data_IF_915649814897
#
_entry.id   IF_915649814897
#
_cell.length_a   1.000
_cell.length_b   1.000
_cell.length_c   1.000
_cell.angle_alpha   90.00
_cell.angle_beta   90.00
_cell.angle_gamma   90.00
#
_symmetry.space_group_name_H-M   'P 1'
#
loop_
_entity.id
_entity.type
_entity.pdbx_description
1 polymer ?
#
# COMPACT_ATOMS: atom_id res chain seq x y z
N UNK A 1 51.48 20.09 -22.59
CA UNK A 1 51.31 20.24 -21.25
C UNK A 1 49.52 20.46 -21.50
N UNK A 2 48.89 19.39 -22.13
CA UNK A 2 47.04 19.75 -21.59
C UNK A 2 46.76 19.27 -20.12
N UNK A 3 46.68 20.79 -19.25
CA UNK A 3 46.56 20.93 -18.00
C UNK A 3 45.37 19.82 -17.64
N UNK A 4 46.00 19.32 -15.71
CA UNK A 4 45.21 18.82 -15.18
C UNK A 4 43.83 19.53 -14.90
N UNK A 5 43.80 20.67 -15.50
CA UNK A 5 41.90 21.49 -15.65
C UNK A 5 41.33 20.89 -16.75
N UNK A 6 41.99 20.29 -17.30
CA UNK A 6 40.75 20.18 -18.71
C UNK A 6 40.56 18.65 -18.85
N UNK A 7 41.30 17.71 -18.24
CA UNK A 7 41.27 16.52 -17.34
C UNK A 7 40.02 16.21 -16.72
N UNK A 8 40.15 17.39 -15.36
CA UNK A 8 38.89 17.53 -14.83
C UNK A 8 38.13 17.72 -15.01
N UNK A 9 37.52 19.06 -15.93
CA UNK A 9 36.52 19.60 -16.62
C UNK A 9 35.61 18.41 -17.66
N UNK A 10 36.47 17.66 -18.30
CA UNK A 10 36.05 16.52 -19.17
C UNK A 10 35.46 15.43 -18.00
N UNK A 11 36.24 14.79 -16.60
CA UNK A 11 35.70 14.26 -15.94
C UNK A 11 34.70 14.68 -15.10
N UNK A 12 34.29 15.62 -14.65
CA UNK A 12 33.07 16.35 -14.98
C UNK A 12 32.01 16.21 -15.63
N UNK A 13 32.19 16.41 -17.08
CA UNK A 13 31.08 16.50 -18.17
C UNK A 13 30.48 15.33 -18.15
N UNK A 14 31.63 13.94 -18.42
CA UNK A 14 31.25 12.67 -18.03
C UNK A 14 30.73 12.02 -17.26
N UNK A 15 30.22 12.89 -16.39
CA UNK A 15 29.75 12.10 -14.87
C UNK A 15 28.51 13.09 -15.02
N UNK A 16 28.55 14.03 -15.25
CA UNK A 16 27.43 14.70 -15.30
C UNK A 16 26.40 14.76 -16.62
N UNK A 17 26.80 13.85 -18.07
CA UNK A 17 26.17 12.95 -19.06
C UNK A 17 26.11 11.78 -18.32
N UNK A 18 26.80 10.92 -18.03
CA UNK A 18 26.65 9.43 -16.96
C UNK A 18 25.17 9.84 -16.43
N UNK A 19 25.23 10.51 -15.08
CA UNK A 19 24.28 11.09 -14.30
C UNK A 19 22.73 11.24 -14.91
N UNK A 20 22.87 12.32 -16.04
CA UNK A 20 21.43 12.99 -16.50
C UNK A 20 21.29 12.39 -17.81
N UNK A 21 22.15 11.40 -18.21
CA UNK A 21 21.04 10.37 -19.51
C UNK A 21 20.89 8.91 -19.19
N UNK A 22 21.67 8.43 -17.97
CA UNK A 22 21.63 6.65 -18.10
C UNK A 22 20.19 6.79 -17.32
N UNK A 23 19.24 7.90 -16.46
CA UNK A 23 18.14 7.27 -15.61
C UNK A 23 17.23 7.26 -17.45
N UNK A 24 17.19 8.16 -18.31
CA UNK A 24 16.55 8.02 -19.51
C UNK A 24 16.76 6.78 -19.94
N UNK A 25 17.98 6.49 -20.63
CA UNK A 25 18.22 5.28 -20.94
C UNK A 25 18.00 4.06 -20.19
N UNK A 26 18.20 4.07 -19.16
CA UNK A 26 17.70 2.52 -18.28
C UNK A 26 15.75 2.92 -18.20
N UNK A 27 15.01 3.97 -17.98
CA UNK A 27 13.79 3.40 -18.22
C UNK A 27 13.46 2.73 -19.70
N UNK A 28 14.27 3.51 -20.68
CA UNK A 28 13.83 3.44 -22.18
C UNK A 28 14.16 1.54 -22.53
N UNK A 29 15.43 0.84 -21.80
CA UNK A 29 15.83 -0.41 -21.91
C UNK A 29 14.77 -1.09 -21.14
N UNK A 30 13.83 -0.90 -20.07
CA UNK A 30 12.48 -1.94 -19.83
C UNK A 30 13.58 -3.10 -19.38
N UNK A 31 14.59 -2.75 -18.31
CA UNK A 31 15.74 -4.10 -17.74
C UNK A 31 14.91 -4.23 -16.50
N UNK A 32 15.30 -5.55 -15.68
CA UNK A 32 15.03 -5.52 -14.18
C UNK A 32 15.14 -4.00 -13.63
N UNK A 33 16.02 -3.45 -13.74
CA UNK A 33 16.58 -2.02 -13.19
C UNK A 33 15.51 -1.04 -13.16
N UNK A 34 14.97 -0.96 -14.45
CA UNK A 34 13.99 -0.10 -14.75
C UNK A 34 12.59 -0.26 -13.71
N UNK A 35 12.18 -1.85 -14.12
CA UNK A 35 11.09 -2.18 -12.99
C UNK A 35 11.21 -2.36 -11.89
N UNK A 36 12.20 -2.00 -11.10
CA UNK A 36 12.62 -1.67 -9.83
C UNK A 36 12.27 -0.23 -9.45
N UNK A 37 13.47 0.65 -10.29
CA UNK A 37 13.01 1.88 -9.96
C UNK A 37 11.51 2.44 -10.21
N UNK A 38 10.88 1.88 -11.13
CA UNK A 38 9.63 2.21 -11.32
C UNK A 38 8.89 2.26 -9.96
N UNK A 39 8.98 0.67 -9.91
CA UNK A 39 8.54 0.32 -8.21
C UNK A 39 8.46 1.00 -7.07
N UNK A 40 10.24 1.79 -6.64
CA UNK A 40 10.37 2.58 -5.77
C UNK A 40 9.82 3.74 -5.94
N UNK A 41 10.03 4.52 -7.18
CA UNK A 41 8.97 5.40 -7.03
C UNK A 41 7.73 5.49 -6.86
N UNK A 42 6.92 4.34 -7.57
CA UNK A 42 5.50 4.55 -6.32
C UNK A 42 5.47 4.12 -5.16
N UNK A 43 6.35 3.38 -4.49
CA UNK A 43 6.30 3.46 -3.20
C UNK A 43 6.47 5.05 -2.67
N UNK A 44 7.20 5.65 -2.90
CA UNK A 44 7.97 7.01 -2.95
C UNK A 44 6.89 7.95 -3.02
N UNK A 45 6.25 7.84 -3.95
CA UNK A 45 4.85 8.90 -4.24
C UNK A 45 3.65 8.52 -3.21
N UNK A 46 3.38 7.41 -3.03
CA UNK A 46 2.55 7.03 -2.32
C UNK A 46 2.99 8.01 -0.46
N UNK A 47 4.26 7.34 -0.47
CA UNK A 47 4.29 7.96 1.21
C UNK A 47 4.37 9.35 1.22
N UNK A 48 5.18 9.82 0.55
CA UNK A 48 5.82 11.50 0.38
C UNK A 48 3.97 12.25 0.10
N UNK A 49 3.09 11.89 -0.72
CA UNK A 49 1.62 12.41 -1.24
C UNK A 49 0.84 12.13 0.19
N UNK A 50 0.79 11.05 0.83
CA UNK A 50 -0.30 10.62 2.11
C UNK A 50 0.40 11.28 3.14
N UNK A 51 1.68 11.52 3.38
CA UNK A 51 2.62 12.17 4.64
C UNK A 51 2.88 13.35 4.35
N UNK A 52 2.78 14.41 3.34
CA UNK A 52 3.13 15.59 3.32
C UNK A 52 3.12 16.88 4.16
N UNK A 53 1.66 16.85 4.85
CA UNK A 53 1.45 17.46 5.63
C UNK A 53 2.14 17.05 7.30
N UNK A 54 2.33 15.87 7.58
CA UNK A 54 2.42 15.09 8.67
C UNK A 54 4.16 14.67 9.11
N UNK A 55 4.41 15.48 10.11
CA UNK A 55 5.71 16.00 10.69
C UNK A 55 6.44 14.64 11.93
N UNK A 56 5.45 14.26 12.76
CA UNK A 56 5.67 13.15 13.63
C UNK A 56 5.66 11.83 13.31
N UNK A 57 6.27 11.12 13.48
CA UNK A 57 6.16 9.64 13.00
C UNK A 57 5.08 8.82 13.33
N UNK A 58 4.75 9.23 14.43
CA UNK A 58 3.05 7.99 14.73
C UNK A 58 1.91 8.34 13.54
N UNK A 59 2.11 9.34 13.05
CA UNK A 59 1.12 10.17 12.55
C UNK A 59 1.21 9.97 11.10
N UNK A 60 2.36 9.55 10.53
CA UNK A 60 3.39 8.95 9.67
C UNK A 60 3.04 7.45 9.44
N UNK A 61 3.19 7.19 10.41
CA UNK A 61 2.74 5.59 10.64
C UNK A 61 1.24 5.15 10.49
N UNK A 62 0.29 5.60 11.75
CA UNK A 62 -1.33 5.71 10.94
C UNK A 62 -1.59 5.91 9.92
N UNK A 63 -0.96 6.74 9.08
CA UNK A 63 -1.11 7.32 7.60
C UNK A 63 -1.34 6.28 6.90
N UNK A 64 0.14 5.80 6.82
CA UNK A 64 0.55 4.67 6.07
C UNK A 64 -0.33 3.43 6.22
N UNK A 65 0.00 3.21 7.17
CA UNK A 65 -1.00 2.01 8.00
C UNK A 65 -2.87 1.69 7.40
N UNK A 66 -3.16 3.19 7.69
CA UNK A 66 -4.29 3.34 7.03
C UNK A 66 -4.81 3.14 5.53
N UNK A 67 -3.76 3.98 4.64
CA UNK A 67 -3.40 3.97 3.66
C UNK A 67 -3.27 2.04 3.05
N UNK A 68 -2.31 1.36 3.74
CA UNK A 68 -2.33 0.04 3.69
C UNK A 68 -3.38 -0.79 3.26
N UNK A 69 -4.74 -0.41 4.32
CA UNK A 69 -5.69 -1.46 4.85
C UNK A 69 -6.83 -0.88 3.56
N UNK A 70 -6.66 0.87 3.02
CA UNK A 70 -7.68 1.00 2.26
C UNK A 70 -7.16 0.19 0.99
N UNK A 71 -6.29 -0.19 0.56
CA UNK A 71 -6.16 -0.30 -0.82
C UNK A 71 -5.14 -1.66 -0.86
N UNK A 72 -5.35 -2.92 0.06
CA UNK A 72 -5.38 -3.69 -0.29
C UNK A 72 -5.91 -4.74 0.94
N UNK A 73 -6.54 -5.90 0.00
CA UNK A 73 -7.53 -6.32 0.44
C UNK A 73 -7.24 -8.03 0.38
N UNK A 74 -8.26 -9.38 1.02
CA UNK A 74 -7.93 -10.59 1.02
C UNK A 74 -9.02 -10.64 -0.25
N UNK A 75 -9.04 -11.55 -1.20
CA UNK A 75 -9.64 -11.92 -2.04
C UNK A 75 -9.97 -13.04 -1.62
N UNK A 76 -11.53 -13.02 -1.77
CA UNK A 76 -12.43 -14.43 -1.15
C UNK A 76 -12.05 -15.72 -2.44
N UNK A 77 -11.59 -15.79 -2.97
CA UNK A 77 -11.40 -16.78 -4.00
C UNK A 77 -10.03 -16.60 -4.96
N UNK A 78 -9.14 -15.85 -4.53
CA UNK A 78 -7.29 -15.79 -5.17
C UNK A 78 -6.76 -17.29 -4.68
N UNK A 79 -6.22 -17.47 -5.84
CA UNK A 79 -5.26 -18.34 -5.20
C UNK A 79 -3.57 -17.52 -5.02
N UNK A 80 -3.20 -17.22 -3.76
CA UNK A 80 -1.87 -16.68 -3.30
C UNK A 80 -0.80 -16.93 -5.00
N UNK A 81 -0.79 -15.77 -5.08
CA UNK A 81 0.39 -15.47 -6.05
C UNK A 81 1.80 -14.90 -6.04
N UNK A 82 3.16 -15.31 -6.27
CA UNK A 82 4.04 -15.11 -5.93
C UNK A 82 4.21 -13.82 -6.75
N UNK A 83 3.44 -12.61 -6.63
CA UNK A 83 3.95 -11.55 -7.10
C UNK A 83 4.61 -10.18 -6.46
N UNK A 84 4.61 -9.12 -7.30
CA UNK A 84 5.66 -8.03 -6.65
C UNK A 84 4.85 -7.39 -5.52
N UNK A 85 5.79 -6.91 -4.81
CA UNK A 85 4.56 -5.66 -3.76
C UNK A 85 3.99 -4.62 -4.51
N UNK A 86 3.92 -4.19 -5.56
CA UNK A 86 3.69 -3.24 -5.88
C UNK A 86 2.67 -3.73 -6.82
N UNK A 87 2.29 -5.07 -7.10
CA UNK A 87 1.13 -6.18 -7.97
C UNK A 87 0.42 -6.58 -6.82
N UNK A 88 0.48 -5.86 -5.54
CA UNK A 88 -0.78 -5.81 -4.58
C UNK A 88 -1.10 -4.50 -4.09
N UNK A 89 -0.71 -3.88 -4.54
CA UNK A 89 -1.55 -2.44 -4.65
C UNK A 89 -1.85 -1.94 -5.36
N UNK A 90 -1.71 -2.26 -7.09
CA UNK A 90 -2.10 -2.22 -8.24
C UNK A 90 -3.34 -2.97 -8.19
N UNK A 91 -3.38 -4.36 -7.57
CA UNK A 91 -4.52 -5.44 -7.89
C UNK A 91 -5.46 -5.24 -7.04
N UNK A 92 -4.79 -4.09 -5.86
CA UNK A 92 -5.58 -4.05 -4.61
C UNK A 92 -5.79 -5.25 -3.92
N UNK A 93 -5.27 -6.48 -3.89
CA UNK A 93 -5.73 -7.62 -3.35
C UNK A 93 -4.34 -8.38 -2.58
N UNK A 94 -4.22 -9.62 -2.04
CA UNK A 94 -2.90 -9.00 -1.02
C UNK A 94 -3.62 -10.06 0.61
N UNK A 95 -2.21 -11.25 0.86
CA UNK A 95 -2.46 -12.01 2.29
C UNK A 95 -2.06 -10.99 3.51
N UNK A 96 -1.84 -11.20 4.51
CA UNK A 96 -1.83 -11.20 5.90
C UNK A 96 -0.14 -10.17 5.38
N UNK A 97 0.31 -11.47 5.25
CA UNK A 97 2.51 -11.11 4.70
C UNK A 97 2.35 -10.14 3.48
N UNK A 98 1.42 -9.97 2.44
CA UNK A 98 1.79 -8.97 1.35
C UNK A 98 1.10 -7.68 1.51
N UNK A 99 0.42 -7.24 2.97
CA UNK A 99 -0.12 -5.58 3.36
C UNK A 99 0.42 -5.68 4.75
N UNK A 100 1.65 -6.67 5.35
CA UNK A 100 2.50 -6.21 6.21
C UNK A 100 3.61 -5.65 5.57
N UNK A 101 3.92 -6.48 4.34
CA UNK A 101 5.00 -6.17 3.49
C UNK A 101 5.22 -5.15 2.70
N UNK A 102 3.90 -4.54 2.06
CA UNK A 102 3.47 -3.03 1.14
C UNK A 102 3.69 -1.42 2.76
N UNK A 103 3.12 -2.17 4.30
CA UNK A 103 3.22 -1.75 5.04
C UNK A 103 4.90 -0.86 5.78
N UNK A 104 5.23 -1.66 5.51
CA UNK A 104 6.88 -1.87 5.86
C UNK A 104 7.26 -1.42 5.05
N UNK A 105 7.33 -1.92 3.57
CA UNK A 105 8.00 -0.61 2.36
C UNK A 105 7.62 0.47 2.26
N UNK A 106 6.67 0.97 2.33
CA UNK A 106 5.95 2.28 2.82
C UNK A 106 6.86 3.21 4.09
N UNK A 107 6.97 2.57 4.97
CA UNK A 107 7.72 3.33 6.36
C UNK A 107 9.10 3.44 5.92
N UNK A 108 9.54 2.42 5.29
CA UNK A 108 10.83 2.44 4.85
C UNK A 108 11.49 3.61 4.33
N UNK A 109 10.42 4.43 3.68
CA UNK A 109 10.69 5.18 2.62
C UNK A 109 10.39 6.53 3.55
N UNK A 110 10.17 6.92 4.73
CA UNK A 110 10.12 7.40 5.65
C UNK A 110 11.39 7.39 6.99
N UNK A 111 11.96 6.40 6.40
CA UNK A 111 13.03 5.82 7.27
C UNK A 111 12.74 5.54 8.47
N UNK A 112 11.62 4.75 8.83
CA UNK A 112 10.97 4.35 9.78
C UNK A 112 10.90 2.90 10.01
N UNK A 113 11.88 2.05 11.04
CA UNK A 113 12.21 1.36 11.04
C UNK A 113 11.46 -0.02 11.01
N UNK A 114 11.03 -1.14 10.43
CA UNK A 114 9.70 -1.80 10.19
C UNK A 114 9.71 -3.26 9.65
N UNK A 115 9.44 -4.70 10.48
CA UNK A 115 9.60 -5.35 10.00
C UNK A 115 8.24 -6.43 9.95
N UNK A 116 7.85 -7.22 8.96
CA UNK A 116 7.50 -8.16 9.73
C UNK A 116 7.32 -9.45 10.28
N UNK A 117 6.59 -10.07 10.96
CA UNK A 117 6.36 -11.05 12.01
C UNK A 117 5.14 -12.41 11.63
N UNK A 118 5.57 -13.66 11.55
CA UNK A 118 5.20 -14.55 11.12
C UNK A 118 4.65 -14.74 12.75
N UNK A 119 3.69 -14.79 13.00
CA UNK A 119 2.89 -15.44 14.28
C UNK A 119 2.71 -16.77 14.21
N UNK A 120 3.44 -17.94 15.15
CA UNK A 120 3.18 -19.46 15.03
C UNK A 120 2.45 -19.47 16.08
N UNK A 121 1.71 -20.60 15.65
CA UNK A 121 0.50 -21.45 16.78
C UNK A 121 0.95 -22.70 17.27
N UNK A 122 0.82 -23.23 17.94
CA UNK A 122 1.14 -24.35 18.35
C UNK A 122 2.08 -25.21 18.12
N UNK A 123 1.10 -25.61 16.48
CA UNK A 123 1.87 -26.70 16.12
C UNK A 123 3.21 -25.88 14.94
N UNK A 124 3.81 -24.91 15.23
CA UNK A 124 4.49 -24.30 14.81
C UNK A 124 4.85 -23.52 13.24
N UNK A 125 3.18 -23.34 12.81
CA UNK A 125 2.75 -23.06 11.63
C UNK A 125 2.23 -21.46 12.07
N UNK A 126 2.45 -20.80 10.69
CA UNK A 126 2.28 -19.43 10.69
C UNK A 126 0.43 -19.02 10.55
N UNK A 127 -0.42 -18.95 11.14
CA UNK A 127 -1.60 -18.67 10.99
C UNK A 127 -1.78 -17.13 10.04
N UNK A 128 -1.11 -16.37 10.43
CA UNK A 128 -1.16 -14.80 10.48
C UNK A 128 0.27 -14.10 10.44
N UNK A 129 0.36 -12.94 10.11
CA UNK A 129 1.71 -12.05 9.75
C UNK A 129 1.20 -10.36 10.03
N UNK A 130 1.79 -10.22 10.77
CA UNK A 130 1.88 -8.71 11.37
C UNK A 130 3.03 -7.71 11.34
N UNK A 131 2.90 -6.56 11.44
CA UNK A 131 4.22 -5.69 11.40
C UNK A 131 4.22 -5.32 12.67
N UNK A 132 6.02 -5.35 12.94
CA UNK A 132 6.47 -4.76 14.12
C UNK A 132 6.94 -3.27 13.51
N UNK A 133 6.53 -2.06 14.37
CA UNK A 133 7.14 -0.64 13.86
C UNK A 133 7.90 -0.41 14.87
N UNK A 134 9.32 0.39 14.96
CA UNK A 134 10.04 0.92 16.08
C UNK A 134 10.27 2.22 15.67
N UNK A 135 9.40 2.40 16.91
CA UNK A 135 9.21 4.17 17.09
C UNK A 135 9.10 4.22 19.01
N UNK A 136 9.40 5.41 19.42
CA UNK A 136 9.54 5.77 20.90
C UNK A 136 10.21 4.87 21.64
N UNK A 137 11.52 4.23 21.17
CA UNK A 137 12.51 3.00 21.60
C UNK A 137 11.74 1.51 21.58
N UNK A 138 10.48 1.14 21.30
CA UNK A 138 9.85 0.08 21.26
C UNK A 138 9.58 -0.25 19.74
N UNK A 139 9.61 -1.72 19.37
CA UNK A 139 8.85 -2.36 18.53
C UNK A 139 7.38 -2.96 18.86
N UNK A 140 6.46 -2.01 18.52
CA UNK A 140 4.96 -1.79 18.39
C UNK A 140 4.16 -3.00 17.55
N UNK A 141 3.07 -3.77 17.48
CA UNK A 141 2.63 -4.39 16.66
C UNK A 141 1.12 -3.78 15.91
N UNK A 142 0.92 -4.01 14.60
CA UNK A 142 0.54 -3.40 13.64
C UNK A 142 -0.16 -4.69 12.75
N UNK A 143 -1.21 -4.81 12.89
CA UNK A 143 -2.16 -5.72 12.05
C UNK A 143 -2.66 -4.76 10.77
N UNK A 144 -1.90 -4.80 9.86
CA UNK A 144 -2.41 -4.02 8.00
C UNK A 144 -4.19 -4.68 7.77
N UNK A 145 -3.86 -6.22 7.77
CA UNK A 145 -5.30 -6.87 7.30
C UNK A 145 -6.39 -7.03 8.22
N UNK A 146 -6.08 -6.52 9.17
CA UNK A 146 -7.40 -6.40 10.23
C UNK A 146 -7.62 -4.77 11.03
N UNK A 147 -6.46 -4.44 10.57
CA UNK A 147 -7.09 -2.22 10.56
C UNK A 147 -6.58 -2.77 12.30
N UNK A 148 -5.76 -3.81 12.97
CA UNK A 148 -5.75 -3.51 14.51
C UNK A 148 -4.33 -2.69 14.76
N UNK A 149 -4.19 -2.23 15.93
CA UNK A 149 -3.26 -1.43 16.92
C UNK A 149 -3.30 -1.35 18.39
N UNK A 150 -2.23 -1.62 18.73
CA UNK A 150 -2.66 -1.72 20.51
C UNK A 150 -2.27 -0.74 21.44
N UNK A 151 -2.62 -0.58 21.93
CA UNK A 151 -1.80 0.16 23.30
C UNK A 151 -2.51 -0.27 24.87
N UNK A 152 -1.66 0.23 25.29
CA UNK A 152 -1.41 -0.30 26.92
C UNK A 152 -2.41 1.03 27.70
N UNK A 153 -2.61 0.61 29.03
CA UNK A 153 -3.49 1.74 29.60
C UNK A 153 -2.90 2.71 30.21
N UNK A 154 -1.52 3.02 29.66
CA UNK A 154 -0.44 4.18 29.91
C UNK A 154 -0.14 5.05 28.75
N UNK A 155 -1.23 4.62 27.38
CA UNK A 155 -1.28 4.87 26.18
C UNK A 155 -0.11 4.73 25.38
N UNK A 156 0.92 4.22 25.43
CA UNK A 156 1.98 3.74 25.66
C UNK A 156 1.25 1.98 24.62
N UNK A 157 2.14 1.92 23.01
CA UNK A 157 1.67 1.34 21.81
C UNK A 157 2.27 -0.43 22.24
N UNK A 158 1.50 -1.39 22.49
CA UNK A 158 2.04 -2.66 22.54
C UNK A 158 2.93 -3.12 21.92
N UNK A 159 4.10 -3.97 22.51
CA UNK A 159 4.13 -5.12 22.04
C UNK A 159 3.94 -6.48 21.45
N UNK A 160 4.73 -7.11 21.22
CA UNK A 160 4.24 -8.75 21.16
C UNK A 160 4.44 -9.18 22.38
N UNK A 161 5.06 -9.09 22.90
CA UNK A 161 4.80 -9.77 24.76
C UNK A 161 4.19 -8.78 25.46
N UNK A 162 3.74 -7.83 24.83
CA UNK A 162 2.54 -7.19 26.09
C UNK A 162 1.09 -7.58 25.91
N UNK A 163 0.87 -7.96 24.41
CA UNK A 163 -0.17 -9.05 22.96
C UNK A 163 -0.19 -10.40 24.19
N UNK A 164 0.89 -10.89 24.32
CA UNK A 164 1.32 -12.60 24.92
C UNK A 164 0.77 -12.47 26.08
N UNK A 165 0.73 -11.65 27.04
CA UNK A 165 0.86 -11.36 28.74
C UNK A 165 -0.62 -11.30 28.77
N UNK A 166 -1.35 -9.91 28.01
CA UNK A 166 -2.41 -9.32 28.18
C UNK A 166 -3.35 -9.92 26.66
N UNK A 167 -3.62 -10.81 27.08
CA UNK A 167 -4.47 -11.05 25.13
C UNK A 167 -5.71 -10.44 25.32
N UNK A 168 -6.48 -10.07 26.58
CA UNK A 168 -7.49 -9.24 26.22
C UNK A 168 -7.36 -7.96 25.78
N UNK A 169 -6.42 -7.50 25.71
CA UNK A 169 -6.16 -6.65 24.53
C UNK A 169 -6.48 -6.57 22.85
N UNK A 170 -5.76 -7.54 22.97
CA UNK A 170 -6.86 -8.18 21.48
C UNK A 170 -8.20 -8.67 21.47
N UNK A 171 -8.56 -9.00 22.00
CA UNK A 171 -10.18 -9.48 22.32
C UNK A 171 -11.23 -8.81 23.12
N UNK A 172 -10.85 -7.65 23.14
CA UNK A 172 -11.84 -6.38 23.90
C UNK A 172 -11.35 -4.69 22.96
N UNK A 173 -10.45 -5.36 21.29
CA UNK A 173 -10.42 -3.85 20.87
C UNK A 173 -11.70 -3.73 20.24
N UNK A 174 -11.38 -2.21 20.35
CA UNK A 174 -12.58 -1.61 19.83
C UNK A 174 -13.43 -1.87 18.58
N UNK A 175 -12.35 -2.03 17.36
CA UNK A 175 -12.56 -2.77 15.82
C UNK A 175 -13.27 -3.93 15.99
N UNK A 176 -12.79 -4.54 16.91
CA UNK A 176 -13.40 -6.09 16.97
C UNK A 176 -14.89 -6.42 17.44
N UNK A 177 -14.74 -5.30 18.26
CA UNK A 177 -16.87 -4.88 19.08
C UNK A 177 -17.24 -4.56 17.66
N UNK A 178 -16.76 -3.44 17.33
CA UNK A 178 -17.85 -3.06 15.78
C UNK A 178 -17.76 -4.23 14.51
N UNK A 179 -16.73 -4.75 14.53
CA UNK A 179 -16.87 -6.24 13.83
C UNK A 179 -18.16 -7.36 14.07
N UNK A 180 -17.98 -7.59 15.43
CA UNK A 180 -19.13 -8.18 16.16
C UNK A 180 -20.85 -7.78 15.98
N UNK A 181 -20.90 -6.28 16.10
CA UNK A 181 -22.02 -5.46 15.57
C UNK A 181 -22.79 -5.92 14.18
N UNK A 182 -21.58 -5.63 13.17
CA UNK A 182 -21.45 -5.84 11.89
C UNK A 182 -21.72 -6.73 10.92
N UNK A 183 -20.63 -7.73 11.55
CA UNK A 183 -20.71 -9.53 10.77
C UNK A 183 -20.24 -9.93 12.07
N UNK A 184 -21.15 -10.47 12.92
CA UNK A 184 -21.06 -11.53 13.96
C UNK A 184 -20.06 -12.84 13.73
N UNK A 185 -20.27 -13.40 12.26
CA UNK A 185 -19.49 -14.73 11.75
C UNK A 185 -18.75 -14.08 12.12
N UNK A 186 -17.85 -13.47 11.03
CA UNK A 186 -16.60 -12.70 10.57
C UNK A 186 -15.73 -12.65 12.09
N UNK A 187 -16.47 -11.92 13.37
CA UNK A 187 -16.12 -11.90 14.53
C UNK A 187 -15.52 -12.74 15.20
N UNK A 188 -16.66 -13.85 15.17
CA UNK A 188 -16.47 -15.61 15.99
C UNK A 188 -15.14 -16.40 14.79
N UNK A 189 -14.60 -16.13 13.60
CA UNK A 189 -14.04 -16.44 12.88
C UNK A 189 -12.52 -16.18 13.29
N UNK A 190 -12.61 -14.60 13.43
CA UNK A 190 -11.23 -13.92 13.79
C UNK A 190 -11.12 -13.62 15.26
N UNK A 191 -11.63 -13.98 16.40
CA UNK A 191 -11.18 -14.04 17.81
C UNK A 191 -10.52 -15.68 17.53
N UNK A 192 -11.73 -16.97 17.19
CA UNK A 192 -11.06 -17.97 17.27
C UNK A 192 -10.00 -18.15 16.83
N UNK A 193 -9.39 -17.66 15.62
CA UNK A 193 -7.61 -17.09 14.97
C UNK A 193 -6.81 -16.56 15.59
N UNK A 194 -7.16 -15.61 16.33
CA UNK A 194 -6.21 -15.17 17.39
C UNK A 194 -6.22 -15.92 18.57
N UNK A 195 -7.06 -16.65 19.12
CA UNK A 195 -6.89 -17.77 20.36
C UNK A 195 -6.15 -18.67 19.93
N UNK A 196 -5.74 -18.83 18.58
CA UNK A 196 -4.28 -19.88 17.95
C UNK A 196 -2.98 -19.25 18.39
N UNK A 197 -2.75 -18.25 18.29
CA UNK A 197 -1.52 -17.56 18.05
C UNK A 197 -1.41 -16.68 19.37
N UNK A 198 -2.06 -16.60 20.79
CA UNK A 198 -2.14 -15.59 21.61
C UNK A 198 -2.44 -16.16 22.96
N UNK A 199 -1.43 -16.53 24.01
CA UNK A 199 -0.53 -16.14 23.95
C UNK A 199 0.46 -16.56 23.40
N UNK A 200 1.60 -15.89 22.99
CA UNK A 200 2.83 -16.51 22.26
C UNK A 200 3.70 -17.37 22.76
N UNK A 201 3.26 -18.64 22.55
CA UNK A 201 4.11 -19.83 22.90
C UNK A 201 5.03 -20.10 22.22
N UNK A 202 5.55 -20.03 21.17
CA UNK A 202 6.09 -20.03 20.18
C UNK A 202 7.11 -18.82 19.73
N UNK A 203 8.41 -18.75 19.67
CA UNK A 203 8.98 -17.42 19.46
C UNK A 203 9.18 -17.39 17.89
N UNK A 204 8.18 -16.14 17.16
CA UNK A 204 7.90 -15.75 15.98
C UNK A 204 9.05 -15.87 15.01
N UNK A 205 8.94 -15.99 14.03
CA UNK A 205 9.85 -15.51 13.13
C UNK A 205 10.09 -13.97 12.36
N UNK A 206 11.03 -13.23 12.54
CA UNK A 206 11.00 -11.99 12.34
C UNK A 206 12.38 -11.45 11.04
N UNK A 207 11.48 -10.65 10.32
CA UNK A 207 12.07 -10.32 9.09
C UNK A 207 13.41 -9.56 9.79
N UNK A 208 14.57 -9.33 8.64
CA UNK A 208 15.26 -7.96 8.82
C UNK A 208 14.34 -6.97 9.06
N UNK A 209 14.74 -5.68 9.52
CA UNK A 209 13.61 -4.37 9.53
C UNK A 209 14.28 -4.40 8.31
N UNK A 210 13.54 -3.38 7.56
CA UNK A 210 12.98 -2.90 6.21
C UNK A 210 14.11 -1.66 6.21
N UNK A 211 15.25 -1.49 5.68
CA UNK A 211 16.33 -0.46 5.42
C UNK A 211 15.96 0.45 3.90
N UNK A 212 16.11 1.62 4.17
CA UNK A 212 16.37 2.33 2.66
C UNK A 212 17.66 1.58 1.61
N UNK A 213 17.29 1.00 0.64
CA UNK A 213 18.30 0.82 -0.42
C UNK A 213 19.30 1.35 -0.66
N UNK A 214 20.53 1.25 -0.10
CA UNK A 214 21.53 1.86 -0.52
C UNK A 214 22.35 1.35 -2.20
N UNK A 215 20.87 2.24 -2.72
CA UNK A 215 21.85 1.74 -4.22
C UNK A 215 21.42 3.51 -5.54
N UNK A 216 23.05 3.35 -5.30
CA UNK A 216 23.39 4.70 -6.13
C UNK A 216 22.73 5.43 -7.26
N UNK A 217 21.78 4.22 -7.88
CA UNK A 217 20.79 4.51 -9.34
C UNK A 217 19.71 4.93 -8.55
N UNK A 218 19.12 4.24 -7.46
CA UNK A 218 17.75 4.85 -7.26
C UNK A 218 18.15 6.19 -6.68
N UNK A 219 19.22 6.60 -6.21
CA UNK A 219 19.45 7.89 -5.49
C UNK A 219 19.63 8.61 -6.87
N UNK A 220 20.26 8.60 -8.05
CA UNK A 220 19.93 9.14 -9.10
C UNK A 220 18.65 9.32 -9.86
N UNK A 221 17.92 8.30 -9.44
CA UNK A 221 16.40 8.85 -9.48
C UNK A 221 15.47 9.44 -8.71
N UNK A 222 15.72 8.99 -7.02
CA UNK A 222 15.24 10.54 -6.79
C UNK A 222 15.78 11.86 -6.47
N UNK A 223 17.19 12.10 -6.98
CA UNK A 223 17.28 13.71 -7.44
C UNK A 223 16.81 13.48 -8.72
N UNK A 224 16.30 13.04 -9.57
CA UNK A 224 15.65 13.82 -10.89
C UNK A 224 14.15 14.14 -10.36
N UNK A 225 13.53 13.07 -9.84
CA UNK A 225 11.91 13.36 -8.86
C UNK A 225 11.88 14.16 -8.76
N UNK A 226 12.97 14.90 -7.56
CA UNK A 226 13.42 16.06 -7.31
C UNK A 226 13.39 17.32 -7.67
N UNK A 227 13.96 17.09 -8.86
CA UNK A 227 14.43 18.61 -9.96
C UNK A 227 12.88 18.28 -10.69
N UNK A 228 12.96 17.72 -11.35
CA UNK A 228 12.08 17.64 -12.72
C UNK A 228 10.13 16.87 -12.41
N UNK A 229 10.40 16.87 -10.57
CA UNK A 229 9.00 16.49 -10.46
C UNK A 229 8.37 15.61 -10.92
N UNK A 230 6.62 16.14 -10.82
CA UNK A 230 5.77 14.96 -11.62
C UNK A 230 5.77 14.86 -12.89
N UNK A 231 6.58 15.70 -14.33
CA UNK A 231 6.88 15.99 -15.25
C UNK A 231 7.71 14.17 -15.44
N UNK A 232 8.67 14.60 -14.79
CA UNK A 232 9.61 12.82 -15.12
C UNK A 232 8.72 11.91 -14.57
N UNK A 233 8.06 11.99 -13.76
CA UNK A 233 7.06 10.63 -13.25
C UNK A 233 6.46 10.49 -13.64
N UNK A 234 4.97 11.18 -14.62
CA UNK A 234 4.50 10.67 -15.74
C UNK A 234 5.36 10.08 -16.77
N UNK A 235 6.56 10.67 -17.44
CA UNK A 235 7.01 10.27 -18.35
C UNK A 235 7.76 8.74 -17.93
N UNK A 236 8.49 8.33 -17.14
CA UNK A 236 8.49 7.12 -16.57
C UNK A 236 7.83 6.24 -16.66
N UNK A 237 6.09 6.20 -16.04
CA UNK A 237 5.20 5.72 -16.06
C UNK A 237 4.25 5.65 -17.36
N UNK A 238 4.49 6.26 -18.31
CA UNK A 238 4.07 6.43 -19.68
C UNK A 238 4.98 4.88 -20.64
N UNK A 239 6.02 5.43 -20.65
CA UNK A 239 7.12 4.49 -20.89
C UNK A 239 6.82 3.01 -19.78
N UNK A 240 6.81 2.85 -19.12
CA UNK A 240 6.41 1.54 -18.44
C UNK A 240 5.16 0.72 -18.46
N UNK A 241 4.25 1.49 -18.39
CA UNK A 241 2.88 1.24 -19.08
C UNK A 241 3.08 0.60 -20.37
N UNK A 242 3.67 1.68 -21.42
CA UNK A 242 3.71 1.40 -23.13
C UNK A 242 4.02 -0.35 -23.10
N UNK A 243 5.02 -0.75 -22.49
CA UNK A 243 5.74 -2.05 -22.43
C UNK A 243 5.10 -2.87 -21.56
N UNK A 244 4.37 -3.43 -20.33
CA UNK A 244 3.74 -3.37 -19.18
C UNK A 244 2.28 -4.50 -20.17
N UNK A 245 1.60 -3.04 -20.42
CA UNK A 245 0.42 -3.72 -20.89
C UNK A 245 0.33 -4.45 -22.45
N UNK A 246 1.60 -4.66 -23.15
CA UNK A 246 1.42 -4.70 -24.57
C UNK A 246 1.08 -6.47 -24.39
N UNK A 247 1.41 -6.76 -23.29
CA UNK A 247 1.29 -8.69 -22.94
C UNK A 247 -0.17 -9.17 -22.59
N UNK A 248 -0.98 -7.97 -22.22
CA UNK A 248 -2.12 -8.53 -21.54
C UNK A 248 -2.96 -7.77 -22.80
N UNK A 249 -3.81 -9.07 -22.83
CA UNK A 249 -4.70 -9.86 -24.18
C UNK A 249 -6.06 -9.25 -23.74
N UNK A 250 -6.96 -9.25 -22.56
CA UNK A 250 -7.59 -9.07 -22.10
C UNK A 250 -7.98 -7.56 -21.95
N UNK A 251 -9.11 -7.15 -22.42
CA UNK A 251 -9.02 -5.42 -22.37
C UNK A 251 -9.81 -5.27 -21.19
N UNK A 252 -10.22 -5.28 -20.41
CA UNK A 252 -11.21 -5.14 -19.42
C UNK A 252 -10.20 -5.23 -18.15
N UNK A 253 -9.01 -6.41 -18.15
CA UNK A 253 -8.37 -6.26 -16.87
C UNK A 253 -6.70 -5.07 -17.53
N UNK A 254 -6.78 -5.25 -18.69
CA UNK A 254 -5.59 -3.95 -19.17
C UNK A 254 -6.10 -2.93 -18.95
N UNK A 255 -7.43 -2.43 -18.86
CA UNK A 255 -8.27 -0.87 -18.25
C UNK A 255 -7.86 -0.54 -16.77
N UNK A 256 -8.60 -1.98 -15.80
CA UNK A 256 -8.27 -1.67 -14.55
C UNK A 256 -7.00 -1.63 -14.09
N UNK A 257 -5.89 -2.59 -14.67
CA UNK A 257 -4.45 -2.18 -14.27
C UNK A 257 -3.98 -0.64 -14.39
N UNK A 258 -4.33 -0.56 -15.67
CA UNK A 258 -4.15 1.15 -16.34
C UNK A 258 -4.52 2.12 -15.32
N UNK A 259 -5.72 1.82 -14.84
CA UNK A 259 -6.69 2.96 -13.65
C UNK A 259 -5.84 2.81 -12.44
N UNK A 260 -5.31 1.63 -12.30
CA UNK A 260 -4.78 1.50 -10.87
C UNK A 260 -3.41 1.64 -10.60
N UNK A 261 -2.49 1.66 -12.00
CA UNK A 261 -1.15 2.48 -11.88
C UNK A 261 -1.56 3.80 -11.88
N UNK A 262 -2.46 4.31 -12.70
CA UNK A 262 -2.81 6.23 -12.75
C UNK A 262 -3.12 6.47 -11.41
N UNK A 263 -4.09 5.93 -10.75
CA UNK A 263 -4.45 6.02 -9.06
C UNK A 263 -3.36 6.07 -8.61
N UNK A 264 -2.44 4.85 -8.47
CA UNK A 264 -0.94 5.24 -7.20
C UNK A 264 -0.52 6.25 -7.68
N UNK A 265 -0.18 6.87 -8.64
CA UNK A 265 0.09 7.86 -8.91
C UNK A 265 -0.14 9.19 -8.91
N UNK A 266 -1.30 9.11 -8.59
CA UNK A 266 -2.19 10.51 -8.32
C UNK A 266 -2.08 11.13 -9.89
N UNK A 267 -2.58 10.09 -10.81
CA UNK A 267 -2.98 10.54 -12.36
C UNK A 267 -4.19 10.93 -12.74
N UNK A 268 -5.18 11.68 -11.87
CA UNK A 268 -6.67 11.53 -11.52
C UNK A 268 -7.77 11.45 -12.90
N UNK A 269 -7.49 12.43 -13.41
CA UNK A 269 -8.23 12.69 -15.13
C UNK A 269 -7.55 11.09 -16.36
N UNK A 270 -6.58 9.93 -15.86
CA UNK A 270 -6.42 9.38 -16.31
C UNK A 270 -6.92 8.24 -16.02
N UNK A 271 -6.74 8.33 -14.92
CA UNK A 271 -7.39 7.46 -13.16
C UNK A 271 -8.70 6.78 -13.77
N UNK A 272 -9.64 7.94 -13.94
CA UNK A 272 -11.16 8.26 -13.71
C UNK A 272 -11.78 7.53 -15.09
N UNK A 273 -10.76 8.28 -16.31
CA UNK A 273 -11.02 7.85 -17.68
C UNK A 273 -10.81 6.44 -18.13
N UNK A 274 -9.82 5.63 -17.30
CA UNK A 274 -9.79 4.51 -17.42
C UNK A 274 -10.97 3.48 -16.92
N UNK A 275 -11.12 3.89 -15.81
CA UNK A 275 -12.46 3.78 -14.75
C UNK A 275 -13.47 3.39 -15.11
N UNK A 276 -13.86 4.67 -15.47
CA UNK A 276 -15.22 4.73 -16.60
C UNK A 276 -15.53 4.09 -17.91
N UNK A 277 -14.18 4.23 -18.50
CA UNK A 277 -14.12 3.12 -19.86
C UNK A 277 -14.17 1.54 -19.47
N UNK A 278 -13.90 1.34 -18.60
CA UNK A 278 -14.16 -0.34 -18.31
C UNK A 278 -15.33 -0.35 -17.68
N UNK A 279 -15.85 -0.08 -16.88
CA UNK A 279 -17.57 0.36 -16.37
C UNK A 279 -18.80 0.40 -17.84
N UNK A 280 -18.16 1.10 -18.36
CA UNK A 280 -19.16 1.22 -19.91
C UNK A 280 -18.91 0.12 -20.63
N UNK A 281 -17.74 0.22 -21.13
CA UNK A 281 -17.60 -0.99 -21.93
C UNK A 281 -17.41 -2.75 -21.83
N UNK A 282 -17.42 -2.60 -20.69
CA UNK A 282 -17.00 -3.52 -19.78
C UNK A 282 -18.13 -4.27 -18.66
N UNK A 283 -19.56 -3.98 -18.81
CA UNK A 283 -20.34 -4.01 -17.32
C UNK A 283 -20.01 -5.28 -16.79
N UNK A 284 -20.12 -5.94 -17.13
CA UNK A 284 -20.01 -7.60 -16.52
C UNK A 284 -18.54 -7.95 -15.86
N UNK A 285 -17.68 -7.07 -16.19
CA UNK A 285 -16.42 -7.48 -15.78
C UNK A 285 -16.08 -8.04 -14.41
N UNK A 286 -15.33 -9.03 -14.04
CA UNK A 286 -14.51 -9.26 -12.59
C UNK A 286 -14.40 -8.30 -12.20
N UNK A 287 -13.52 -7.26 -12.62
CA UNK A 287 -13.49 -5.82 -12.12
C UNK A 287 -14.33 -5.20 -11.55
N UNK A 288 -15.40 -4.90 -12.08
CA UNK A 288 -16.58 -4.28 -12.17
C UNK A 288 -16.11 -3.72 -10.18
N UNK A 289 -16.79 -4.30 -9.35
CA UNK A 289 -16.75 -3.95 -8.08
C UNK A 289 -15.58 -3.48 -7.62
N UNK A 290 -14.47 -4.00 -8.09
CA UNK A 290 -13.37 -3.21 -7.34
C UNK A 290 -12.96 -1.73 -8.04
N UNK A 291 -13.34 -1.61 -9.30
CA UNK A 291 -13.51 -0.40 -9.68
C UNK A 291 -14.37 0.62 -9.06
N UNK A 292 -15.76 0.27 -9.08
CA UNK A 292 -16.40 1.44 -8.28
C UNK A 292 -16.39 1.80 -7.31
N UNK A 293 -15.92 0.68 -6.12
CA UNK A 293 -15.03 0.98 -4.94
C UNK A 293 -13.77 1.80 -4.95
N UNK A 294 -13.12 1.68 -5.85
CA UNK A 294 -11.31 2.66 -5.99
C UNK A 294 -11.99 3.83 -6.87
N UNK A 295 -12.63 4.07 -7.43
CA UNK A 295 -13.63 4.97 -7.71
C UNK A 295 -14.18 5.76 -6.83
N UNK A 296 -14.87 5.39 -5.77
CA UNK A 296 -15.55 6.08 -4.58
C UNK A 296 -14.00 6.83 -3.71
N UNK A 297 -12.89 6.14 -3.60
CA UNK A 297 -11.97 6.01 -2.43
C UNK A 297 -10.95 7.51 -3.29
N UNK A 298 -11.26 7.39 -4.90
CA UNK A 298 -10.50 8.23 -5.82
C UNK A 298 -10.71 9.93 -5.45
N UNK A 299 -12.69 9.75 -5.69
CA UNK A 299 -13.42 10.93 -5.64
C UNK A 299 -13.16 11.46 -4.19
N UNK A 300 -13.17 10.72 -3.21
CA UNK A 300 -13.03 10.76 -1.52
C UNK A 300 -11.51 11.67 -1.43
N UNK A 301 -10.42 10.94 -1.35
CA UNK A 301 -8.98 11.03 -1.16
C UNK A 301 -8.25 11.68 -2.72
N UNK A 302 -8.96 12.01 -3.38
CA UNK A 302 -7.92 12.97 -4.73
C UNK A 302 -8.54 13.83 -4.90
N UNK A 303 -10.05 14.09 -5.21
CA UNK A 303 -10.53 14.97 -5.78
C UNK A 303 -11.74 15.39 -5.20
N UNK A 304 -11.27 15.10 -3.65
CA UNK A 304 -12.41 15.79 -2.75
C UNK A 304 -13.86 15.95 -3.22
N UNK A 305 -14.60 15.17 -3.83
CA UNK A 305 -16.01 15.04 -4.59
C UNK A 305 -16.41 13.99 -3.61
N UNK A 306 -17.38 14.49 -2.36
CA UNK A 306 -17.87 13.77 -1.88
C UNK A 306 -19.00 13.52 -2.07
N UNK A 307 -19.95 14.23 -3.28
CA UNK A 307 -21.00 13.70 -4.05
C UNK A 307 -20.62 12.48 -4.74
N UNK A 308 -20.12 12.44 -5.33
CA UNK A 308 -19.58 11.18 -6.71
C UNK A 308 -18.50 10.64 -5.24
N UNK A 309 -17.91 10.49 -4.54
CA UNK A 309 -17.44 9.02 -3.57
C UNK A 309 -19.24 8.72 -3.06
N UNK A 310 -19.39 9.74 -2.50
CA UNK A 310 -20.99 8.93 -2.07
C UNK A 310 -21.75 8.34 -2.82
N UNK A 311 -22.05 8.52 -4.28
CA UNK A 311 -22.45 7.85 -5.03
C UNK A 311 -21.79 6.32 -5.85
N UNK A 312 -21.05 6.56 -5.57
CA UNK A 312 -19.90 4.78 -6.16
C UNK A 312 -19.72 4.42 -4.69
N UNK A 313 -20.16 4.53 -3.27
CA UNK A 313 -20.21 3.72 -2.54
C UNK A 313 -21.90 3.47 -2.41
N UNK A 314 -22.60 3.97 -3.06
CA UNK A 314 -24.04 3.63 -2.62
C UNK A 314 -24.22 2.81 -3.60
N UNK A 315 -23.75 2.95 -4.75
CA UNK A 315 -23.69 1.71 -6.05
C UNK A 315 -22.82 0.52 -5.95
N UNK A 316 -21.99 0.49 -5.19
CA UNK A 316 -21.76 -0.84 -4.10
C UNK A 316 -22.16 -1.52 -3.28
N UNK A 317 -23.30 -0.40 -2.75
CA UNK A 317 -23.98 -1.09 -1.67
C UNK A 317 -25.01 -2.46 -2.27
N UNK A 318 -25.66 -1.23 -3.25
CA UNK A 318 -26.90 -1.54 -4.18
C UNK A 318 -26.58 -3.28 -5.14
N UNK A 319 -25.71 -3.08 -5.62
CA UNK A 319 -25.15 -4.03 -6.88
C UNK A 319 -24.61 -5.31 -6.12
N UNK A 320 -23.52 -4.80 -4.89
CA UNK A 320 -22.81 -5.86 -4.35
C UNK A 320 -23.28 -6.03 -2.88
N UNK A 321 -24.11 -6.24 -1.99
CA UNK A 321 -24.52 -6.13 -0.60
C UNK A 321 -23.84 -6.91 -0.02
N UNK A 322 -23.20 -8.84 -0.77
CA UNK A 322 -22.19 -9.78 -0.24
C UNK A 322 -20.81 -9.30 -0.59
N UNK A 323 -20.62 -8.21 -1.03
CA UNK A 323 -19.37 -8.18 -1.38
C UNK A 323 -18.29 -7.93 -0.30
N UNK A 324 -17.02 -7.98 0.00
CA UNK A 324 -16.19 -7.51 0.47
C UNK A 324 -15.88 -6.25 1.12
N UNK A 325 -16.41 -5.19 0.01
CA UNK A 325 -16.75 -3.81 -0.18
C UNK A 325 -17.25 -3.05 0.99
N UNK A 326 -18.53 -4.02 1.17
CA UNK A 326 -19.64 -3.77 2.11
C UNK A 326 -19.11 -3.51 3.24
N UNK A 327 -18.64 -4.01 3.87
CA UNK A 327 -17.74 -3.78 5.43
C UNK A 327 -17.16 -2.56 5.40
N UNK A 328 -16.23 -2.39 4.44
CA UNK A 328 -15.38 -1.24 4.62
C UNK A 328 -16.45 0.48 3.63
N UNK A 329 -17.22 0.24 2.93
CA UNK A 329 -18.25 0.95 2.23
C UNK A 329 -18.70 1.83 3.91
N UNK A 330 -19.34 0.69 4.92
CA UNK A 330 -20.32 0.91 5.18
C UNK A 330 -19.26 1.74 6.56
N UNK A 331 -18.62 1.32 6.90
CA UNK A 331 -17.55 2.14 7.88
C UNK A 331 -17.49 3.92 7.21
N UNK A 332 -17.35 4.17 5.86
CA UNK A 332 -16.92 5.60 5.64
C UNK A 332 -18.08 6.01 5.34
N UNK A 333 -19.36 5.59 5.40
CA UNK A 333 -20.92 6.32 4.88
C UNK A 333 -21.00 7.21 6.76
N UNK A 334 -20.75 5.88 7.71
CA UNK A 334 -20.72 6.61 9.32
C UNK A 334 -19.72 8.41 9.18
N UNK A 335 -18.75 8.24 8.59
CA UNK A 335 -17.70 9.28 7.94
C UNK A 335 -18.64 10.14 7.54
N UNK A 336 -19.67 10.24 6.32
CA UNK A 336 -20.08 11.12 5.78
C UNK A 336 -21.07 11.70 6.01
N UNK A 337 -21.69 10.87 7.69
CA UNK A 337 -22.59 11.55 8.53
C UNK A 337 -22.20 12.54 9.69
N UNK A 338 -20.63 12.34 10.07
CA UNK A 338 -20.15 12.95 11.01
C UNK A 338 -20.22 14.65 10.36
N UNK A 339 -19.90 13.98 8.94
CA UNK A 339 -19.10 15.61 8.88
C UNK A 339 -20.18 16.61 7.83
N UNK A 340 -21.41 16.05 7.60
CA UNK A 340 -22.41 16.68 7.63
C UNK A 340 -23.28 17.39 8.12
N UNK A 341 -22.91 18.18 9.56
CA UNK A 341 -23.40 18.77 10.53
C UNK A 341 -22.93 19.80 10.41
#
# INVERSE_FOLDING_TARGET
MFGKRNIMIGAILILFLFFFVSPFLAISTYTKLSRSAYKNMAYRIIAEKETESLKNNEDIIFRLFIYTRKHIFIPTNAAPGDWDLLDYLITGTGWCDHEANVFNKLLSVKNIPARYVYLKNRSGISPHTVSEVYFNRRWSVFDPQNGLYFRLGDGKYATLNDLSDNPELIFNHSELAKLKLLDQKRFIDQKEWFSQMFPVIIQPDRSKPFTEWNNMFLWAFDLYTRFFGQKFINMCQDIYLKKEMRGIKQEDKKLFLLARHYHIFYRGNLAVNAYISLLNRFPNSIYRQDVIFFLSEFYMDIEKNLAKAKEMLLLTFIEYPESRWFSIASSKIDEFRSHGR
#
